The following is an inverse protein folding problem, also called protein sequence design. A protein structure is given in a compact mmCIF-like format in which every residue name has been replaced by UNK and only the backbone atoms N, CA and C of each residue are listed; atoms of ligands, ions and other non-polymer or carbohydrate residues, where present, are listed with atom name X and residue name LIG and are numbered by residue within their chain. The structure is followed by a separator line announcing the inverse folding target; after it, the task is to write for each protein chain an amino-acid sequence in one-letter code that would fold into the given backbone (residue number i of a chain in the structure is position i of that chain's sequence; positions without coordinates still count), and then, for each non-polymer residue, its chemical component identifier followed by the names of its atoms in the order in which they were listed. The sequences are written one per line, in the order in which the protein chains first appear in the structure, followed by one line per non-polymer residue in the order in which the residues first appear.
data_IF_005950092925
#
_entry.id   IF_005950092925
#
_cell.length_a   1.000
_cell.length_b   1.000
_cell.length_c   1.000
_cell.angle_alpha   90.00
_cell.angle_beta   90.00
_cell.angle_gamma   90.00
#
_symmetry.space_group_name_H-M   'P 1'
#
loop_
_entity.id
_entity.type
_entity.pdbx_description
1 polymer ?
#
# COMPACT_ATOMS: atom_id res chain seq x y z
N UNK A 1 -1.51 -2.54 -27.44
CA UNK A 1 -0.51 -2.43 -27.97
C UNK A 1 0.06 -1.63 -27.00
N UNK A 2 1.45 -2.33 -26.81
CA UNK A 2 2.29 -0.97 -25.96
C UNK A 2 2.94 0.05 -26.77
N UNK A 3 3.39 1.32 -26.32
CA UNK A 3 3.94 2.50 -26.92
C UNK A 3 5.34 1.91 -26.96
N UNK A 4 6.38 2.48 -27.30
CA UNK A 4 7.60 2.08 -27.95
C UNK A 4 8.61 2.65 -26.03
N UNK A 5 9.39 1.80 -25.35
CA UNK A 5 10.13 2.25 -24.74
C UNK A 5 10.21 3.62 -24.12
N UNK A 6 10.07 4.44 -22.93
CA UNK A 6 10.36 5.60 -23.09
C UNK A 6 10.79 5.67 -21.17
N UNK A 7 11.32 6.92 -21.80
CA UNK A 7 11.60 7.38 -19.44
C UNK A 7 10.51 7.29 -19.17
N UNK A 8 10.22 6.31 -17.78
CA UNK A 8 9.62 6.53 -16.80
C UNK A 8 8.66 7.97 -16.67
N UNK A 9 9.59 8.74 -16.36
CA UNK A 9 9.24 10.32 -16.05
C UNK A 9 7.71 10.91 -16.84
N UNK A 10 7.73 10.40 -18.24
CA UNK A 10 6.19 10.53 -18.70
C UNK A 10 5.12 9.87 -18.22
N UNK A 11 5.34 8.72 -17.51
CA UNK A 11 4.19 7.84 -16.97
C UNK A 11 3.56 8.83 -15.36
N UNK A 12 4.70 8.95 -15.13
CA UNK A 12 4.79 10.81 -13.70
C UNK A 12 4.19 11.48 -13.52
N UNK A 13 4.48 12.22 -15.19
CA UNK A 13 4.28 13.57 -15.31
C UNK A 13 2.52 13.58 -16.46
N UNK A 14 2.32 12.49 -16.82
CA UNK A 14 0.83 12.30 -17.40
C UNK A 14 -0.01 11.63 -16.00
N UNK A 15 0.47 11.21 -14.89
CA UNK A 15 -0.22 11.19 -13.45
C UNK A 15 -0.56 12.11 -12.79
N UNK A 16 0.49 13.08 -12.78
CA UNK A 16 0.27 13.82 -12.24
C UNK A 16 -0.44 15.11 -12.53
N UNK A 17 -0.48 15.13 -13.82
CA UNK A 17 -1.22 15.79 -14.89
C UNK A 17 -3.12 15.68 -14.85
N UNK A 18 -3.12 14.53 -14.77
CA UNK A 18 -4.71 14.12 -14.52
C UNK A 18 -5.09 14.07 -12.90
N UNK A 19 -4.39 14.36 -12.29
CA UNK A 19 -5.12 14.19 -10.34
C UNK A 19 -5.05 15.47 -10.16
N UNK A 20 -4.16 16.18 -11.15
CA UNK A 20 -4.06 17.76 -10.96
C UNK A 20 -6.02 18.40 -11.59
N UNK A 21 -5.68 17.60 -12.88
CA UNK A 21 -7.20 17.81 -13.73
C UNK A 21 -8.70 17.44 -13.02
N UNK A 22 -8.09 15.92 -12.35
CA UNK A 22 -9.36 15.75 -11.72
C UNK A 22 -9.30 16.61 -10.40
N UNK A 23 -8.86 16.86 -9.08
CA UNK A 23 -8.97 18.22 -8.12
C UNK A 23 -9.89 19.23 -8.77
N UNK A 24 -9.32 19.61 -10.19
CA UNK A 24 -10.06 20.89 -10.60
C UNK A 24 -11.58 20.60 -10.83
N UNK A 25 -11.82 19.33 -11.66
CA UNK A 25 -13.31 18.96 -11.76
C UNK A 25 -14.03 19.18 -11.17
N UNK A 26 -13.04 17.90 -10.12
CA UNK A 26 -14.48 17.20 -8.55
C UNK A 26 -14.64 18.59 -7.77
N UNK A 27 -13.77 19.64 -7.62
CA UNK A 27 -13.56 20.91 -7.26
C UNK A 27 -15.02 21.56 -7.92
N UNK A 28 -14.75 21.82 -9.02
CA UNK A 28 -16.22 22.01 -9.54
C UNK A 28 -17.56 21.77 -9.31
N UNK A 29 -17.13 20.65 -9.33
CA UNK A 29 -18.32 19.37 -9.00
C UNK A 29 -18.78 19.15 -7.48
N UNK A 30 -18.19 19.88 -6.65
CA UNK A 30 -18.13 20.32 -5.54
C UNK A 30 -18.61 18.74 -4.48
N UNK A 31 -17.60 17.76 -5.29
CA UNK A 31 -17.02 16.43 -4.87
C UNK A 31 -15.76 16.46 -3.69
N UNK A 32 -16.15 16.86 -2.83
CA UNK A 32 -14.88 16.54 -1.58
C UNK A 32 -14.24 15.80 -1.90
N UNK A 33 -14.69 14.27 -1.26
CA UNK A 33 -14.34 12.99 -1.51
C UNK A 33 -13.06 12.82 -3.06
N UNK A 34 -13.77 13.19 -4.17
CA UNK A 34 -12.56 13.22 -5.06
C UNK A 34 -11.72 13.78 -5.19
N UNK A 35 -11.88 15.30 -4.58
CA UNK A 35 -10.26 16.11 -4.18
C UNK A 35 -9.76 15.96 -3.63
N UNK A 36 -10.38 14.97 -1.90
CA UNK A 36 -9.16 14.20 -1.85
C UNK A 36 -8.50 13.36 -2.10
N UNK A 37 -9.43 12.46 -2.84
CA UNK A 37 -8.47 11.47 -3.23
C UNK A 37 -7.35 11.56 -4.30
N UNK A 38 -8.05 12.67 -5.44
CA UNK A 38 -6.64 12.91 -6.41
C UNK A 38 -5.57 13.81 -5.82
N UNK A 39 -5.94 14.74 -4.55
CA UNK A 39 -4.46 15.63 -4.32
C UNK A 39 -4.12 14.69 -3.06
N UNK A 40 -4.16 13.21 -2.51
CA UNK A 40 -3.23 11.90 -2.02
C UNK A 40 -2.84 11.48 -3.26
N UNK A 41 -3.35 11.19 -4.22
CA UNK A 41 -2.69 10.49 -5.30
C UNK A 41 -1.64 11.28 -5.47
N UNK A 42 -1.92 12.66 -6.20
CA UNK A 42 -0.58 13.48 -6.44
C UNK A 42 0.66 13.91 -5.52
N UNK A 43 0.20 13.41 -4.62
CA UNK A 43 1.29 13.40 -3.44
C UNK A 43 2.12 12.39 -3.44
N UNK A 44 1.52 11.21 -3.96
CA UNK A 44 2.36 9.73 -4.06
C UNK A 44 3.32 10.17 -5.09
N UNK A 45 2.66 10.31 -6.49
CA UNK A 45 3.17 10.90 -7.92
C UNK A 45 4.12 12.14 -7.62
N UNK A 46 4.22 12.91 -6.95
CA UNK A 46 5.26 14.17 -6.58
C UNK A 46 6.47 13.30 -6.19
N UNK A 47 5.90 12.39 -4.80
CA UNK A 47 6.92 11.72 -4.30
C UNK A 47 7.61 10.96 -5.01
N UNK A 48 7.43 10.19 -5.50
CA UNK A 48 7.93 9.26 -7.00
C UNK A 48 8.90 9.72 -8.19
N UNK A 49 8.31 11.50 -8.51
CA UNK A 49 9.21 11.96 -9.01
C UNK A 49 10.10 13.42 -8.28
N UNK A 50 10.38 13.09 -7.32
CA UNK A 50 11.24 13.67 -6.27
C UNK A 50 10.79 15.15 -6.34
N UNK A 51 9.80 15.81 -6.32
CA UNK A 51 9.17 16.77 -6.12
C UNK A 51 8.56 16.51 -4.20
N UNK A 52 9.35 16.46 -3.43
CA UNK A 52 9.28 16.40 -2.39
C UNK A 52 8.44 17.43 -1.64
N UNK A 53 8.72 18.74 -2.13
CA UNK A 53 7.93 19.89 -1.25
C UNK A 53 6.67 19.67 -2.12
N UNK A 54 6.41 19.47 -3.18
CA UNK A 54 5.09 19.60 -3.70
C UNK A 54 4.26 18.46 -3.01
N UNK A 55 4.80 16.84 -2.78
CA UNK A 55 4.14 15.71 -2.44
C UNK A 55 4.07 16.26 -0.79
N UNK A 56 4.86 17.31 0.09
CA UNK A 56 4.47 17.33 1.25
C UNK A 56 3.33 18.45 1.62
N UNK A 57 3.43 19.18 0.67
CA UNK A 57 2.09 20.16 0.59
C UNK A 57 0.93 19.41 0.36
N UNK A 58 0.64 18.32 -0.69
CA UNK A 58 -0.26 17.46 -1.10
C UNK A 58 -1.03 16.90 0.54
N UNK A 59 -0.03 16.28 0.94
CA UNK A 59 -0.07 15.40 1.82
C UNK A 59 -0.42 15.58 3.16
N UNK A 60 -0.28 17.28 3.40
CA UNK A 60 -0.34 18.16 4.58
C UNK A 60 -1.89 18.45 4.17
N UNK A 61 -2.51 18.36 3.28
CA UNK A 61 -3.79 18.33 3.24
C UNK A 61 -5.02 17.33 3.72
N UNK A 62 -4.25 16.13 3.75
CA UNK A 62 -5.16 14.68 4.06
C UNK A 62 -4.80 14.54 5.89
N UNK A 63 -5.52 15.44 6.69
CA UNK A 63 -5.01 15.73 7.75
C UNK A 63 -5.85 13.92 9.02
N UNK A 64 -6.45 13.32 8.03
CA UNK A 64 -7.03 12.30 8.45
C UNK A 64 -6.50 10.55 8.29
N UNK A 65 -5.78 10.54 10.02
CA UNK A 65 -4.58 9.13 9.34
C UNK A 65 -5.67 7.96 9.12
N UNK A 66 -7.07 7.66 9.44
CA UNK A 66 -7.47 6.90 9.02
C UNK A 66 -8.56 6.96 7.49
N UNK A 67 -8.12 8.08 6.85
CA UNK A 67 -8.42 7.85 5.66
C UNK A 67 -8.24 7.19 4.40
N UNK A 68 -8.77 6.41 4.01
CA UNK A 68 -8.33 5.24 2.86
C UNK A 68 -9.35 5.86 1.55
N UNK A 69 -8.66 5.86 0.65
CA UNK A 69 -9.72 5.88 -0.92
C UNK A 69 -8.95 4.10 -1.62
N UNK A 70 -10.01 3.47 -1.51
CA UNK A 70 -10.17 2.27 -2.22
C UNK A 70 -10.23 2.08 -3.80
N UNK A 71 -9.88 1.48 -4.52
CA UNK A 71 -10.43 1.11 -6.32
C UNK A 71 -11.21 -0.21 -5.52
N UNK A 72 -12.31 0.02 -6.37
CA UNK A 72 -13.72 -1.15 -6.01
C UNK A 72 -13.08 -1.97 -7.42
N UNK A 73 -13.43 -3.44 -6.45
CA UNK A 73 -13.89 -4.75 -7.08
C UNK A 73 -14.98 -5.32 -7.20
N UNK A 74 -15.86 -6.12 -8.43
CA UNK A 74 -16.96 -6.86 -7.82
C UNK A 74 -16.94 -8.15 -8.32
N UNK A 75 -17.50 -8.81 -8.22
CA UNK A 75 -17.78 -10.38 -8.36
C UNK A 75 -18.79 -10.73 -9.31
N UNK A 76 -18.94 -9.81 -9.83
CA UNK A 76 -19.61 -10.04 -11.55
C UNK A 76 -19.09 -10.18 -12.83
N UNK A 77 -17.70 -10.44 -12.92
CA UNK A 77 -17.06 -10.47 -13.91
C UNK A 77 -15.65 -10.88 -13.55
N UNK A 78 -14.97 -12.33 -14.31
CA UNK A 78 -13.76 -12.50 -13.79
C UNK A 78 -12.62 -11.42 -13.75
N UNK A 79 -12.54 -10.91 -14.48
CA UNK A 79 -11.41 -9.80 -14.98
C UNK A 79 -10.98 -8.23 -13.72
N UNK A 80 -12.54 -8.46 -13.21
CA UNK A 80 -13.02 -7.40 -11.91
C UNK A 80 -12.07 -7.70 -10.36
N UNK A 81 -12.29 -9.05 -10.47
CA UNK A 81 -12.10 -9.70 -9.26
C UNK A 81 -10.82 -9.12 -8.65
N UNK A 82 -10.67 -9.05 -6.86
CA UNK A 82 -9.34 -8.59 -6.41
C UNK A 82 -8.34 -9.93 -6.49
N UNK A 83 -7.70 -9.39 -7.65
CA UNK A 83 -6.35 -10.73 -8.11
C UNK A 83 -5.60 -11.10 -7.04
N UNK A 84 -5.39 -10.51 -5.93
CA UNK A 84 -4.26 -10.64 -5.03
C UNK A 84 -5.21 -11.73 -3.96
N UNK A 85 -6.41 -11.59 -3.77
CA UNK A 85 -7.00 -12.57 -2.88
C UNK A 85 -7.51 -13.95 -3.94
N UNK A 86 -8.11 -13.47 -5.41
CA UNK A 86 -8.04 -14.77 -6.12
C UNK A 86 -6.65 -15.66 -6.52
N UNK A 87 -5.17 -15.01 -6.53
CA UNK A 87 -4.22 -15.80 -6.62
C UNK A 87 -4.14 -16.62 -4.98
N UNK A 88 -4.33 -16.06 -3.98
CA UNK A 88 -3.93 -16.43 -2.90
C UNK A 88 -5.26 -17.44 -1.99
N UNK A 89 -6.26 -16.93 -2.73
CA UNK A 89 -7.40 -18.10 -1.87
C UNK A 89 -7.25 -19.36 -2.04
N UNK A 90 -8.04 -20.25 -1.46
CA UNK A 90 -8.10 -21.81 -1.21
C UNK A 90 -8.53 -22.02 -2.73
N UNK A 91 -9.89 -21.67 -3.79
CA UNK A 91 -10.47 -21.97 -4.29
C UNK A 91 -10.17 -20.43 -5.42
N UNK A 92 -9.48 -20.80 -6.41
CA UNK A 92 -9.60 -21.47 -7.62
C UNK A 92 -7.69 -22.07 -7.40
N UNK A 93 -7.21 -21.34 -6.62
CA UNK A 93 -5.89 -21.20 -6.84
C UNK A 93 -4.87 -20.93 -5.28
N UNK A 94 -4.07 -21.63 -5.14
CA UNK A 94 -3.73 -21.23 -3.66
C UNK A 94 -1.70 -20.92 -4.37
N UNK A 95 -1.37 -20.87 -5.24
CA UNK A 95 -0.51 -19.77 -6.53
C UNK A 95 0.44 -19.17 -4.82
N UNK A 96 0.02 -18.49 -3.88
CA UNK A 96 0.83 -17.76 -3.60
C UNK A 96 0.91 -18.10 -1.83
N UNK A 97 2.16 -18.14 -1.32
CA UNK A 97 2.37 -18.87 0.42
C UNK A 97 3.54 -17.68 1.01
N UNK A 98 3.65 -17.42 1.77
CA UNK A 98 4.64 -16.60 2.41
C UNK A 98 5.34 -17.22 3.38
N UNK A 99 5.01 -19.19 3.63
CA UNK A 99 5.81 -19.58 3.99
C UNK A 99 7.54 -20.07 3.95
N UNK A 100 8.35 -20.03 5.15
CA UNK A 100 9.47 -19.75 4.59
C UNK A 100 10.08 -18.99 3.38
N UNK A 101 9.89 -17.50 3.96
CA UNK A 101 10.47 -16.16 3.54
C UNK A 101 10.25 -15.29 5.00
N UNK A 102 11.37 -14.36 4.75
CA UNK A 102 11.79 -13.39 5.53
C UNK A 102 10.22 -12.57 6.17
N UNK A 103 9.22 -12.46 5.36
CA UNK A 103 7.62 -12.57 6.24
C UNK A 103 7.67 -13.22 7.30
N UNK A 104 7.44 -14.74 7.09
CA UNK A 104 6.99 -15.67 7.92
C UNK A 104 7.96 -15.72 8.75
N UNK A 105 9.29 -15.17 8.99
CA UNK A 105 10.05 -15.00 10.31
C UNK A 105 9.87 -14.04 11.12
N UNK A 106 9.98 -12.87 10.03
CA UNK A 106 9.17 -11.46 10.87
C UNK A 106 7.67 -11.66 11.53
N UNK A 107 6.87 -12.50 11.02
CA UNK A 107 5.82 -12.15 11.72
C UNK A 107 5.54 -12.72 13.02
N UNK A 108 6.41 -14.54 13.24
CA UNK A 108 6.44 -15.06 13.98
C UNK A 108 6.93 -14.73 15.15
N UNK A 109 8.20 -13.51 15.06
CA UNK A 109 8.85 -12.89 16.08
C UNK A 109 8.28 -11.82 16.57
N UNK A 110 7.48 -11.22 15.84
CA UNK A 110 6.87 -10.00 15.83
C UNK A 110 5.59 -9.67 16.17
N UNK A 111 5.12 -10.27 15.44
CA UNK A 111 3.24 -10.58 15.60
C UNK A 111 2.87 -9.27 14.86
N UNK A 112 3.41 -8.53 14.16
CA UNK A 112 3.64 -7.02 13.53
C UNK A 112 2.15 -7.58 12.83
N UNK A 113 0.89 -6.79 12.62
CA UNK A 113 -0.24 -6.63 12.18
C UNK A 113 0.09 -5.84 10.41
N UNK A 114 0.77 -5.71 10.66
CA UNK A 114 1.26 -4.98 9.00
C UNK A 114 1.77 -6.22 8.31
N UNK A 115 1.95 -7.36 8.54
CA UNK A 115 2.34 -8.74 7.46
C UNK A 115 1.09 -9.59 8.38
N UNK A 116 -0.22 -9.56 7.67
CA UNK A 116 -1.39 -10.45 7.96
C UNK A 116 -1.03 -11.75 7.11
N UNK A 117 -1.10 -12.69 7.94
CA UNK A 117 -1.34 -13.86 6.81
C UNK A 117 -1.45 -15.32 8.02
N UNK A 118 -2.33 -16.63 7.63
CA UNK A 118 -2.81 -16.93 8.48
C UNK A 118 -2.27 -18.77 7.77
N UNK A 119 -2.35 -19.56 8.31
CA UNK A 119 -1.98 -20.83 7.77
C UNK A 119 -3.28 -22.03 7.75
N UNK A 120 -3.97 -22.89 6.96
CA UNK A 120 -4.62 -23.86 6.97
C UNK A 120 -4.34 -24.94 7.87
N UNK A 121 -4.92 -25.17 9.25
CA UNK A 121 -5.31 -27.27 9.12
C UNK A 121 -5.90 -28.14 8.32
N UNK A 122 -5.73 -27.53 7.61
CA UNK A 122 -6.56 -28.77 6.71
C UNK A 122 -5.78 -28.92 5.03
N UNK A 123 -5.48 -27.45 4.89
CA UNK A 123 -5.18 -27.45 3.85
C UNK A 123 -3.30 -27.09 3.85
N UNK A 124 -3.17 -28.13 3.71
CA UNK A 124 -1.27 -28.26 3.89
C UNK A 124 -0.57 -27.62 2.84
N UNK A 125 -1.13 -27.25 1.50
CA UNK A 125 0.07 -27.59 0.24
C UNK A 125 -0.43 -25.71 -0.50
N UNK A 126 0.51 -24.97 -0.66
CA UNK A 126 0.31 -24.24 -1.17
C UNK A 126 -0.03 -23.87 -2.43
N UNK A 127 0.19 -24.79 -3.37
CA UNK A 127 -0.01 -25.08 -4.74
C UNK A 127 -0.97 -25.97 -5.08
N UNK A 128 -2.34 -25.48 -5.67
CA UNK A 128 -2.92 -26.46 -6.14
C UNK A 128 -2.83 -27.49 -7.13
N UNK A 129 -1.48 -27.21 -7.88
CA UNK A 129 -0.87 -28.17 -8.99
C UNK A 129 0.19 -29.05 -8.05
N UNK A 130 0.16 -29.43 -6.73
CA UNK A 130 1.17 -29.95 -6.09
C UNK A 130 1.57 -30.99 -6.43
N UNK A 131 0.81 -32.21 -7.34
CA UNK A 131 1.61 -33.26 -7.70
C UNK A 131 2.50 -33.37 -8.72
N UNK A 132 3.35 -31.56 -9.01
CA UNK A 132 4.28 -31.94 -9.86
C UNK A 132 5.60 -30.81 -9.14
N UNK A 133 5.44 -30.27 -7.99
CA UNK A 133 5.80 -29.29 -7.49
C UNK A 133 6.34 -29.29 -6.34
N UNK A 134 6.17 -30.29 -5.77
CA UNK A 134 6.70 -30.36 -4.29
C UNK A 134 5.31 -29.93 -3.29
N UNK A 135 5.40 -30.32 -2.00
CA UNK A 135 4.67 -29.90 -0.92
C UNK A 135 5.03 -28.18 -0.57
N UNK A 136 4.47 -27.55 -0.19
CA UNK A 136 4.58 -26.17 -0.04
C UNK A 136 3.50 -25.79 1.24
N UNK A 137 4.16 -25.60 2.37
CA UNK A 137 3.13 -25.16 3.35
C UNK A 137 2.17 -24.12 2.70
N UNK A 138 1.00 -23.94 3.24
CA UNK A 138 0.41 -22.74 2.77
C UNK A 138 -0.25 -21.86 3.63
N UNK A 139 0.61 -20.61 3.34
CA UNK A 139 0.66 -19.65 4.36
C UNK A 139 -0.01 -18.19 3.90
N UNK A 140 -1.46 -17.70 3.65
CA UNK A 140 -2.20 -17.23 3.16
C UNK A 140 -2.45 -15.47 3.67
N UNK A 141 -2.41 -14.88 2.66
CA UNK A 141 -2.43 -13.55 3.41
C UNK A 141 -4.15 -13.47 3.56
N UNK A 142 -4.23 -12.27 4.61
CA UNK A 142 -5.24 -12.15 5.10
C UNK A 142 -5.62 -10.95 4.99
N UNK A 143 -5.08 -9.83 4.36
CA UNK A 143 -5.42 -8.59 4.28
C UNK A 143 -6.75 -8.67 2.91
N UNK A 144 -6.87 -9.48 2.26
CA UNK A 144 -7.78 -9.57 1.12
C UNK A 144 -8.42 -10.59 0.88
N UNK A 145 -9.59 -10.55 1.84
CA UNK A 145 -10.92 -11.89 2.08
C UNK A 145 -11.57 -12.47 1.19
N UNK A 146 -12.13 -11.77 -0.09
CA UNK A 146 -13.06 -11.95 -0.52
C UNK A 146 -12.55 -10.96 -2.26
N UNK A 147 -13.55 -11.47 -3.17
CA UNK A 147 -13.59 -11.42 -4.59
C UNK A 147 -13.48 -9.66 -4.73
N UNK A 148 -14.24 -9.00 -3.67
CA UNK A 148 -14.75 -7.75 -3.78
C UNK A 148 -13.74 -6.21 -2.91
N UNK A 149 -12.79 -7.03 -2.18
CA UNK A 149 -12.00 -6.79 -1.16
C UNK A 149 -11.18 -5.23 -1.98
N UNK A 150 -11.73 -3.90 -1.39
CA UNK A 150 -11.20 -2.99 -2.02
C UNK A 150 -9.50 -2.85 -1.94
N UNK A 151 -8.93 -2.43 -3.08
CA UNK A 151 -7.45 -2.19 -2.32
C UNK A 151 -7.08 -0.56 -2.49
N UNK A 152 -6.30 -0.05 -1.76
CA UNK A 152 -6.01 1.07 -1.29
C UNK A 152 -5.69 2.02 -2.35
N UNK A 153 -5.63 2.91 -3.30
CA UNK A 153 -4.80 3.25 -4.01
C UNK A 153 -3.79 4.86 -3.24
N UNK A 154 -4.89 5.31 -2.49
CA UNK A 154 -4.51 5.99 -0.96
C UNK A 154 -4.63 5.89 0.60
N UNK A 155 -3.99 6.26 1.16
CA UNK A 155 -4.03 6.17 3.08
C UNK A 155 -3.45 7.41 2.97
N UNK A 156 -4.25 7.93 4.50
CA UNK A 156 -3.85 9.09 5.61
C UNK A 156 -2.29 8.84 5.92
N UNK A 157 -2.49 7.48 6.66
CA UNK A 157 -0.98 6.67 6.88
C UNK A 157 0.25 6.70 5.63
N UNK A 158 0.01 6.98 4.75
CA UNK A 158 1.04 6.84 3.50
C UNK A 158 1.23 8.66 3.30
N UNK A 159 0.22 9.15 3.60
CA UNK A 159 0.56 11.40 3.23
C UNK A 159 1.09 11.15 4.87
N UNK A 160 0.85 10.47 5.37
CA UNK A 160 2.26 10.85 6.97
C UNK A 160 3.08 10.16 7.09
N UNK A 161 3.37 8.84 6.15
CA UNK A 161 4.76 8.88 5.80
C UNK A 161 5.76 9.87 4.57
N UNK A 162 5.31 9.91 3.64
CA UNK A 162 5.65 11.20 3.08
C UNK A 162 5.94 12.46 3.76
N UNK A 163 4.97 13.04 4.33
CA UNK A 163 5.91 14.00 5.97
C UNK A 163 7.14 13.94 6.38
N UNK A 164 7.23 12.39 6.71
CA UNK A 164 8.02 11.54 7.71
C UNK A 164 9.47 11.65 6.72
N UNK A 165 9.45 11.44 5.11
CA UNK A 165 10.09 11.14 4.31
C UNK A 165 10.79 12.77 4.02
N UNK A 166 10.04 13.77 4.07
CA UNK A 166 10.50 14.94 3.87
C UNK A 166 11.51 15.53 4.93
N UNK A 167 10.79 15.13 6.23
CA UNK A 167 11.34 15.70 7.65
C UNK A 167 12.97 14.85 7.58
N UNK A 168 13.10 13.89 7.33
CA UNK A 168 14.51 12.90 7.46
C UNK A 168 15.46 13.35 5.96
N UNK A 169 14.62 13.60 4.91
CA UNK A 169 15.86 14.35 4.34
C UNK A 169 16.19 15.84 4.42
N UNK A 170 15.28 16.74 5.46
CA UNK A 170 15.32 17.93 5.50
C UNK A 170 16.80 17.60 7.33
N UNK A 171 17.00 16.73 7.53
CA UNK A 171 17.67 16.38 8.51
C UNK A 171 16.82 16.62 9.57
N UNK A 172 15.22 16.50 10.02
CA UNK A 172 14.19 16.84 11.04
C UNK A 172 14.36 15.09 11.62
N UNK A 173 15.17 14.73 12.03
CA UNK A 173 15.36 13.00 12.20
C UNK A 173 14.26 12.48 13.42
N UNK A 174 14.25 13.47 14.56
CA UNK A 174 13.71 13.43 15.50
C UNK A 174 11.62 13.40 15.11
N UNK A 175 11.79 14.81 14.34
CA UNK A 175 9.84 15.26 13.99
C UNK A 175 9.73 13.47 12.90
N UNK A 176 10.73 13.02 12.19
CA UNK A 176 10.24 11.84 11.14
C UNK A 176 10.20 10.80 12.09
N UNK A 177 11.36 10.51 13.22
CA UNK A 177 10.96 9.35 14.03
C UNK A 177 9.42 9.59 14.80
N UNK A 178 9.04 11.06 15.45
CA UNK A 178 7.73 10.83 16.24
C UNK A 178 6.60 11.06 14.90
N UNK A 179 6.53 11.23 13.47
CA UNK A 179 5.69 10.43 12.69
C UNK A 179 5.72 8.93 12.99
N UNK A 180 6.52 8.18 12.50
CA UNK A 180 6.74 7.03 12.71
C UNK A 180 6.29 6.23 13.79
N UNK A 181 6.86 6.74 14.94
CA UNK A 181 6.20 6.18 15.88
C UNK A 181 4.65 6.30 16.39
N UNK A 182 4.70 7.54 16.00
CA UNK A 182 2.72 7.63 16.34
C UNK A 182 2.28 6.02 15.65
N UNK A 183 2.57 6.00 14.38
CA UNK A 183 1.84 4.81 13.29
C UNK A 183 2.22 3.45 14.33
N UNK A 184 3.06 3.54 14.84
CA UNK A 184 3.58 1.88 15.62
C UNK A 184 2.83 2.21 16.78
N UNK A 185 2.58 3.24 17.66
CA UNK A 185 1.52 3.28 18.12
C UNK A 185 0.44 2.76 18.54
N UNK A 186 -0.15 3.35 17.13
CA UNK A 186 -1.41 2.74 16.53
C UNK A 186 -1.91 1.27 16.12
N UNK A 187 -0.95 0.47 15.77
CA UNK A 187 -0.34 -0.35 15.61
C UNK A 187 -0.21 -1.90 17.12
N UNK A 188 -0.05 -0.97 18.26
CA UNK A 188 0.08 -1.59 19.52
C UNK A 188 1.82 -2.25 19.40
N UNK A 189 2.84 -1.47 18.25
CA UNK A 189 3.94 -1.83 18.21
C UNK A 189 5.12 -1.28 19.26
N UNK A 190 6.06 -1.64 19.45
CA UNK A 190 6.91 -0.65 20.07
C UNK A 190 7.55 0.07 19.62
N UNK A 191 7.79 1.44 20.18
CA UNK A 191 8.62 2.58 19.44
C UNK A 191 10.10 2.34 18.84
N UNK A 192 10.29 2.60 17.75
CA UNK A 192 11.81 2.93 17.60
C UNK A 192 12.86 3.84 17.86
N UNK A 193 13.85 3.92 17.75
CA UNK A 193 14.74 5.06 18.09
C UNK A 193 15.78 5.05 17.14
N UNK A 194 16.24 6.54 16.61
CA UNK A 194 16.87 6.18 15.33
C UNK A 194 18.16 7.78 15.82
N UNK A 195 19.32 7.35 15.32
CA UNK A 195 20.22 8.46 16.08
C UNK A 195 20.51 9.35 14.70
N UNK A 196 20.57 9.01 13.51
CA UNK A 196 20.81 9.74 12.69
C UNK A 196 19.58 9.28 11.26
N UNK A 197 19.81 9.93 10.23
CA UNK A 197 19.02 9.93 9.12
C UNK A 197 19.17 8.46 8.13
N UNK A 198 20.17 7.59 8.54
CA UNK A 198 20.60 6.03 7.84
C UNK A 198 20.28 5.15 8.67
N UNK A 199 20.11 5.36 10.27
CA UNK A 199 18.97 4.26 11.13
C UNK A 199 17.63 4.58 10.82
N UNK A 200 16.91 5.36 10.52
CA UNK A 200 15.67 5.95 10.69
C UNK A 200 15.34 5.29 9.89
#
# INVERSE_FOLDING_TARGET
NGGAPGSYTVYFDRAEAAFTEAITVASAANNAALVQAATAGRASVRLDKGNLAGATTDAAAITNNAYTYKMPYYATELDQYNRIYWASANQPYRAHTVWNTPYDAYRKATRDPRVPFDSSATVLVGDAAVGTLGRVRWYFQTKYLDRTAGINLVSGWEMRLIEAEAKLVGGDVTGAMAILNARRSALSLQPRVAADAAAA
#
